data_IF_782599936624
#
_entry.id   IF_782599936624
#
_cell.length_a   1.000
_cell.length_b   1.000
_cell.length_c   1.000
_cell.angle_alpha   90.00
_cell.angle_beta   90.00
_cell.angle_gamma   90.00
#
_symmetry.space_group_name_H-M   'P 1'
#
loop_
_entity.id
_entity.type
_entity.pdbx_description
1 polymer ?
#
# COMPACT_ATOMS: atom_id res chain seq x y z
N UNK A 1 20.49 -4.03 -16.83
CA UNK A 1 19.27 -3.88 -16.31
C UNK A 1 18.94 -4.06 -14.86
N UNK A 2 19.56 -5.53 -14.22
CA UNK A 2 19.80 -5.57 -12.91
C UNK A 2 20.14 -4.42 -11.82
N UNK A 3 20.86 -3.46 -12.43
CA UNK A 3 21.52 -2.59 -10.82
C UNK A 3 20.59 -1.31 -10.57
N UNK A 4 19.16 -1.50 -11.47
CA UNK A 4 18.59 -0.14 -10.71
C UNK A 4 17.44 -1.02 -10.10
N UNK A 5 17.08 -1.99 -9.75
CA UNK A 5 15.93 -2.58 -9.06
C UNK A 5 15.70 -1.79 -7.48
N UNK A 6 16.74 -1.39 -6.79
CA UNK A 6 17.09 -0.16 -6.14
C UNK A 6 16.69 0.93 -6.03
N UNK A 7 16.19 1.57 -6.96
CA UNK A 7 16.00 2.74 -6.71
C UNK A 7 14.26 2.53 -7.49
N UNK A 8 13.67 1.70 -8.16
CA UNK A 8 12.20 1.36 -7.87
C UNK A 8 11.49 1.56 -6.74
N UNK A 9 10.66 2.35 -6.31
CA UNK A 9 9.86 2.48 -5.23
C UNK A 9 8.35 2.24 -5.93
N UNK A 10 7.63 1.16 -5.92
CA UNK A 10 6.40 1.23 -6.36
C UNK A 10 5.01 1.51 -5.58
N UNK A 11 3.99 2.61 -5.48
CA UNK A 11 2.95 3.08 -4.27
C UNK A 11 1.58 2.54 -4.64
N UNK A 12 0.98 2.09 -3.63
CA UNK A 12 -0.37 2.25 -3.81
C UNK A 12 -1.09 1.86 -2.80
N UNK A 13 -2.33 2.25 -2.70
CA UNK A 13 -3.16 1.76 -1.26
C UNK A 13 -4.04 0.98 -1.36
N UNK A 14 -4.31 0.64 -0.14
CA UNK A 14 -5.25 -0.52 0.39
C UNK A 14 -6.00 -0.28 1.34
N UNK A 15 -7.49 -0.61 1.01
CA UNK A 15 -7.90 -0.62 2.34
C UNK A 15 -8.00 -1.58 3.25
N UNK A 16 -8.00 -1.14 4.50
CA UNK A 16 -7.95 -2.67 5.68
C UNK A 16 -9.40 -2.46 6.33
N UNK A 17 -10.24 -3.01 6.47
CA UNK A 17 -11.24 -3.22 6.83
C UNK A 17 -10.85 -3.99 8.80
N UNK A 18 -11.37 -3.27 9.80
CA UNK A 18 -11.64 -3.43 11.30
C UNK A 18 -12.07 -5.24 11.39
N UNK A 19 -13.10 -5.37 10.62
CA UNK A 19 -13.31 -6.93 10.31
C UNK A 19 -12.61 -7.93 9.93
N UNK A 20 -11.79 -7.90 9.45
CA UNK A 20 -10.85 -9.31 8.84
C UNK A 20 -10.47 -10.14 9.58
N UNK A 21 -11.44 -11.00 9.25
CA UNK A 21 -11.44 -12.42 9.26
C UNK A 21 -10.77 -13.46 8.45
N UNK A 22 -10.37 -14.50 8.85
CA UNK A 22 -10.06 -15.48 7.82
C UNK A 22 -11.14 -16.33 7.51
N UNK A 23 -11.86 -17.01 6.60
CA UNK A 23 -12.58 -17.22 5.49
C UNK A 23 -12.91 -18.88 5.29
N UNK A 24 -11.29 -19.05 5.60
CA UNK A 24 -10.70 -20.45 5.47
C UNK A 24 -9.57 -20.36 6.69
N UNK A 25 -9.24 -22.23 6.68
CA UNK A 25 -8.53 -22.66 7.51
C UNK A 25 -8.64 -24.07 7.34
N UNK A 26 -7.38 -24.55 8.02
CA UNK A 26 -7.16 -26.30 8.01
C UNK A 26 -7.58 -26.52 9.75
N UNK A 27 -8.17 -27.81 9.61
CA UNK A 27 -8.50 -28.20 10.70
C UNK A 27 -8.12 -30.56 10.84
N UNK A 28 -7.84 -30.85 11.86
CA UNK A 28 -7.41 -32.91 11.69
C UNK A 28 -9.00 -33.26 10.63
N UNK A 29 -9.00 -34.43 10.21
CA UNK A 29 -10.01 -34.96 9.40
C UNK A 29 -10.68 -35.58 10.56
N UNK A 30 -11.95 -35.09 10.29
CA UNK A 30 -13.34 -35.93 11.48
C UNK A 30 -13.49 -34.44 12.20
N UNK A 31 -13.02 -32.91 12.22
CA UNK A 31 -13.18 -32.17 13.27
C UNK A 31 -13.97 -30.87 12.50
N UNK A 32 -14.18 -29.80 12.96
CA UNK A 32 -14.55 -28.59 12.37
C UNK A 32 -13.94 -27.63 12.93
N UNK A 33 -13.33 -26.51 12.09
CA UNK A 33 -12.66 -25.54 12.53
C UNK A 33 -13.49 -24.56 12.73
N UNK A 34 -13.51 -24.32 13.85
CA UNK A 34 -13.80 -23.02 15.02
C UNK A 34 -13.50 -22.10 14.95
N UNK A 35 -13.81 -20.83 14.37
CA UNK A 35 -13.23 -19.63 14.71
C UNK A 35 -14.18 -18.83 14.87
N UNK A 36 -13.63 -17.35 15.16
CA UNK A 36 -14.60 -16.22 16.07
C UNK A 36 -14.48 -15.01 14.83
N UNK A 37 -15.51 -14.27 14.09
CA UNK A 37 -15.09 -13.17 13.64
C UNK A 37 -15.86 -11.80 14.38
N UNK A 38 -15.71 -10.77 14.22
CA UNK A 38 -15.68 -9.51 15.11
C UNK A 38 -17.07 -9.21 14.08
N UNK A 39 -18.24 -8.76 15.54
CA UNK A 39 -19.59 -8.17 14.94
C UNK A 39 -20.19 -7.11 14.93
N UNK A 40 -20.26 -5.79 14.21
CA UNK A 40 -20.34 -4.50 15.19
C UNK A 40 -19.84 -3.51 13.87
N UNK A 41 -19.87 -1.92 14.39
CA UNK A 41 -20.29 -0.80 13.39
C UNK A 41 -18.76 -1.45 12.84
N UNK A 42 -18.40 -1.12 11.35
CA UNK A 42 -16.74 -1.07 10.78
C UNK A 42 -16.20 0.29 10.33
N UNK A 43 -15.08 0.46 10.68
CA UNK A 43 -14.19 1.50 9.73
C UNK A 43 -13.37 0.83 8.79
N UNK A 44 -13.08 1.63 7.81
CA UNK A 44 -12.39 1.34 6.92
C UNK A 44 -11.45 2.34 6.97
N UNK A 45 -9.83 1.58 7.12
CA UNK A 45 -8.93 2.34 7.13
C UNK A 45 -8.16 2.13 5.75
N UNK A 46 -7.78 2.96 4.80
CA UNK A 46 -6.29 2.80 4.11
C UNK A 46 -4.90 3.25 4.58
N UNK A 47 -4.79 1.70 4.20
CA UNK A 47 -2.99 2.02 4.52
C UNK A 47 -2.37 2.21 2.93
N UNK A 48 -1.30 3.08 2.85
CA UNK A 48 -0.53 3.12 1.61
C UNK A 48 1.20 3.16 2.37
N UNK A 49 1.80 2.65 1.04
CA UNK A 49 2.73 2.34 1.34
C UNK A 49 4.26 2.63 -0.16
N UNK A 50 5.15 2.34 -0.08
CA UNK A 50 6.21 2.08 -1.22
C UNK A 50 6.70 0.95 -0.99
N UNK A 51 6.81 0.02 -2.15
CA UNK A 51 7.24 -1.57 -1.74
C UNK A 51 8.80 -1.12 -2.88
N UNK A 52 9.74 -1.38 -2.25
CA UNK A 52 11.13 -1.57 -3.06
C UNK A 52 11.83 -3.18 -2.87
N UNK A 53 12.56 -3.36 -4.16
CA UNK A 53 12.89 -4.33 -4.36
C UNK A 53 13.48 -4.94 -2.79
N UNK A 54 13.73 -4.72 -2.03
CA UNK A 54 14.19 -5.69 -0.27
C UNK A 54 12.99 -4.89 0.69
N UNK A 55 12.65 -4.46 0.27
CA UNK A 55 11.66 -4.21 1.70
C UNK A 55 10.19 -2.98 1.05
N UNK A 56 9.02 -3.01 2.42
CA UNK A 56 8.18 -2.02 2.17
C UNK A 56 8.70 -0.57 2.90
N UNK A 57 8.42 0.02 2.60
CA UNK A 57 8.87 1.48 2.99
C UNK A 57 7.02 2.99 3.12
N UNK A 58 8.07 3.57 3.77
CA UNK A 58 7.10 5.09 4.08
C UNK A 58 5.39 3.87 4.80
N UNK A 59 5.12 3.63 5.53
CA UNK A 59 4.33 2.95 5.68
C UNK A 59 2.99 4.47 6.19
N UNK A 60 1.82 4.31 6.12
CA UNK A 60 1.06 5.06 6.58
C UNK A 60 -0.60 4.39 6.57
N UNK A 61 -1.36 4.80 7.88
CA UNK A 61 -2.46 4.39 7.62
C UNK A 61 -3.53 5.83 8.15
N UNK A 62 -4.52 5.77 7.07
CA UNK A 62 -5.25 7.06 6.76
C UNK A 62 -6.89 6.55 7.53
N UNK A 63 -7.32 7.30 8.25
CA UNK A 63 -9.28 6.73 8.60
C UNK A 63 -9.82 7.74 7.28
N UNK A 64 -10.52 7.21 6.65
CA UNK A 64 -11.27 7.28 5.40
C UNK A 64 -10.36 6.73 3.98
N UNK A 65 -11.28 7.56 3.23
CA UNK A 65 -10.38 7.56 1.49
C UNK A 65 -9.14 8.26 1.44
N UNK A 66 -8.38 7.75 0.41
CA UNK A 66 -7.62 8.47 0.02
C UNK A 66 -8.00 9.75 -1.02
N UNK A 67 -7.27 11.20 -0.76
CA UNK A 67 -7.86 11.96 -1.73
C UNK A 67 -6.18 12.75 -2.55
N UNK A 68 -6.65 14.04 -3.12
CA UNK A 68 -5.15 14.30 -3.47
C UNK A 68 -4.61 15.08 -2.26
N UNK A 69 -5.02 16.61 -1.51
CA UNK A 69 -4.31 16.83 -0.19
C UNK A 69 -4.06 15.78 0.64
N UNK A 70 -4.13 14.77 1.02
CA UNK A 70 -3.30 13.76 1.57
C UNK A 70 -2.42 12.82 1.11
N UNK A 71 -2.62 12.43 0.03
CA UNK A 71 -1.47 12.04 -1.10
C UNK A 71 -0.04 13.10 -1.05
N UNK A 72 -0.69 14.10 -1.21
CA UNK A 72 0.62 15.09 -1.05
C UNK A 72 1.21 15.25 0.20
N UNK A 73 0.76 15.26 1.25
CA UNK A 73 0.72 14.95 2.47
C UNK A 73 1.74 14.18 3.03
N UNK A 74 1.13 12.84 2.44
CA UNK A 74 1.76 11.78 2.16
C UNK A 74 3.08 11.53 1.34
N UNK A 75 3.47 12.09 0.85
CA UNK A 75 4.42 12.33 -0.61
C UNK A 75 5.82 13.18 0.30
N UNK A 76 4.96 14.23 0.81
CA UNK A 76 5.95 15.18 1.04
C UNK A 76 6.56 14.47 3.14
N UNK A 77 5.38 14.12 3.93
CA UNK A 77 6.01 14.01 4.95
C UNK A 77 6.68 12.25 5.16
N UNK A 78 6.38 11.17 4.11
CA UNK A 78 6.72 10.00 4.84
C UNK A 78 7.53 9.19 3.32
N UNK A 79 7.22 9.41 2.25
CA UNK A 79 7.92 9.46 0.82
C UNK A 79 8.83 9.98 0.40
N UNK A 80 8.86 11.34 0.35
CA UNK A 80 10.36 11.87 0.17
C UNK A 80 11.57 11.69 0.94
N UNK A 81 11.58 11.84 2.33
CA UNK A 81 12.14 11.01 3.22
C UNK A 81 13.12 9.94 2.84
N UNK A 82 12.54 8.82 2.17
CA UNK A 82 13.16 7.75 2.24
C UNK A 82 14.07 7.50 0.59
N UNK A 83 13.57 8.79 -0.15
CA UNK A 83 14.11 8.46 -1.53
C UNK A 83 15.51 9.48 -1.74
N UNK A 84 15.94 8.96 -2.92
CA UNK A 84 17.35 9.85 -3.03
C UNK A 84 17.43 9.95 -4.92
N UNK A 85 18.45 10.90 -5.16
CA UNK A 85 18.18 11.70 -6.06
C UNK A 85 18.48 10.25 -7.31
N UNK A 86 17.53 10.14 -8.27
CA UNK A 86 17.62 9.32 -9.43
C UNK A 86 16.51 8.00 -9.05
N UNK A 87 16.06 8.07 -8.22
CA UNK A 87 14.60 7.00 -7.65
C UNK A 87 13.90 6.94 -8.67
N UNK A 88 13.03 6.24 -8.77
CA UNK A 88 11.69 6.10 -10.00
C UNK A 88 10.45 5.73 -9.05
N UNK A 89 9.57 6.74 -8.54
CA UNK A 89 8.64 6.72 -7.85
C UNK A 89 7.80 5.76 -9.10
N UNK A 90 6.45 4.93 -8.82
CA UNK A 90 5.86 4.35 -9.86
C UNK A 90 4.23 3.93 -9.27
N UNK A 91 3.47 4.16 -9.58
CA UNK A 91 1.89 4.72 -9.08
C UNK A 91 0.95 4.39 -10.35
N UNK A 92 -0.44 3.61 -10.01
CA UNK A 92 -1.46 4.00 -10.77
C UNK A 92 -2.24 5.28 -11.18
N UNK A 93 -2.59 5.19 -12.03
CA UNK A 93 -3.12 6.83 -13.17
C UNK A 93 -4.61 6.97 -12.65
N UNK A 94 -4.15 6.61 -11.22
CA UNK A 94 -5.91 7.20 -10.46
C UNK A 94 -5.86 8.73 -10.32
N UNK A 95 -6.61 9.62 -10.38
CA UNK A 95 -6.56 11.22 -10.11
C UNK A 95 -6.26 12.01 -8.84
N UNK A 96 -6.76 10.99 -8.00
CA UNK A 96 -5.52 11.35 -6.67
C UNK A 96 -4.12 11.46 -6.88
N UNK A 97 -3.64 11.06 -7.27
CA UNK A 97 -2.09 10.60 -7.45
C UNK A 97 -1.35 11.64 -8.32
N UNK A 98 -2.73 12.68 -9.00
CA UNK A 98 -1.96 13.52 -10.00
C UNK A 98 -1.58 14.54 -9.26
N UNK A 99 -1.69 15.08 -8.04
CA UNK A 99 -1.41 16.48 -7.45
C UNK A 99 -0.25 17.00 -7.56
N UNK A 100 -0.29 18.16 -7.99
CA UNK A 100 1.03 19.11 -8.93
C UNK A 100 1.85 18.97 -7.74
N UNK A 101 1.48 19.48 -6.51
CA UNK A 101 2.55 19.72 -5.45
C UNK A 101 3.03 17.84 -5.11
N UNK A 102 2.63 17.30 -4.55
CA UNK A 102 3.60 15.66 -5.03
C UNK A 102 4.31 15.51 -5.96
N UNK A 103 4.29 16.06 -7.07
CA UNK A 103 5.05 15.86 -8.13
C UNK A 103 6.04 16.75 -8.49
N UNK A 104 5.97 18.18 -7.92
CA UNK A 104 6.63 19.37 -7.24
C UNK A 104 7.64 18.71 -6.31
N UNK A 105 7.33 18.26 -4.74
CA UNK A 105 7.87 17.30 -3.92
C UNK A 105 9.04 16.21 -5.00
N UNK A 106 9.04 15.73 -5.15
CA UNK A 106 9.44 14.55 -6.23
C UNK A 106 10.43 15.30 -7.03
N UNK A 107 9.85 15.91 -7.58
CA UNK A 107 11.11 16.50 -8.69
C UNK A 107 11.90 17.08 -8.35
N UNK A 108 11.65 18.23 -6.95
CA UNK A 108 12.31 19.02 -6.19
C UNK A 108 13.74 17.81 -5.84
N UNK A 109 13.63 16.44 -5.39
CA UNK A 109 14.65 15.76 -4.46
C UNK A 109 15.56 15.11 -5.98
N UNK A 110 15.22 15.24 -7.38
CA UNK A 110 15.74 14.64 -8.63
C UNK A 110 15.04 12.97 -8.67
N UNK A 111 13.58 12.93 -8.29
CA UNK A 111 13.13 11.72 -8.24
C UNK A 111 11.92 11.71 -9.47
N UNK A 112 12.17 10.68 -10.24
CA UNK A 112 11.06 10.08 -11.30
C UNK A 112 9.70 9.94 -11.05
N UNK A 113 9.06 10.84 -11.31
CA UNK A 113 7.19 10.15 -11.17
C UNK A 113 6.45 9.54 -12.66
N UNK A 114 6.21 8.43 -12.37
CA UNK A 114 5.70 7.33 -13.41
C UNK A 114 4.42 7.01 -13.00
N UNK A 115 3.49 7.54 -14.08
CA UNK A 115 2.17 6.78 -14.07
C UNK A 115 2.34 4.95 -14.64
N UNK A 116 1.96 4.13 -14.16
CA UNK A 116 1.50 2.91 -14.99
C UNK A 116 -0.20 3.03 -16.26
N UNK A 117 0.14 2.54 -17.08
CA UNK A 117 -1.41 2.24 -18.06
C UNK A 117 -2.30 2.09 -17.22
N UNK A 118 -3.37 2.61 -17.74
CA UNK A 118 -5.06 2.05 -16.90
C UNK A 118 -4.72 0.85 -17.03
N UNK A 119 -5.73 0.27 -15.63
CA UNK A 119 -6.05 -0.85 -15.38
C UNK A 119 -4.96 -2.23 -15.61
N UNK A 120 -3.86 -1.59 -15.15
CA UNK A 120 -2.42 -2.51 -15.40
C UNK A 120 -1.79 -2.73 -13.84
N UNK A 121 -2.90 -3.66 -12.97
CA UNK A 121 -2.36 -3.54 -11.89
C UNK A 121 -1.58 -5.02 -11.58
N UNK A 122 -1.25 -5.79 -12.72
CA UNK A 122 -0.18 -6.86 -12.72
C UNK A 122 1.77 -6.22 -13.17
N UNK A 123 1.19 -5.05 -13.50
CA UNK A 123 2.61 -4.35 -13.20
C UNK A 123 3.17 -3.65 -12.18
N UNK A 124 2.02 -3.59 -11.34
CA UNK A 124 2.05 -3.28 -9.82
C UNK A 124 2.33 -4.32 -8.84
N UNK A 125 3.57 -4.74 -8.23
CA UNK A 125 3.99 -5.70 -7.47
C UNK A 125 3.61 -5.42 -6.17
N UNK A 126 3.53 -4.48 -5.30
CA UNK A 126 2.69 -4.02 -4.34
C UNK A 126 2.04 -4.92 -3.77
N UNK A 127 0.45 -4.89 -5.15
CA UNK A 127 -0.70 -5.57 -4.66
C UNK A 127 -0.14 -6.93 -4.00
N UNK A 128 0.60 -7.50 -4.50
CA UNK A 128 0.66 -9.02 -4.24
C UNK A 128 1.51 -9.14 -2.62
N UNK A 129 2.14 -7.64 -2.46
CA UNK A 129 2.77 -7.55 -0.86
C UNK A 129 1.90 -7.31 -0.10
N UNK A 130 0.42 -6.27 -0.57
CA UNK A 130 -0.55 -6.16 0.07
C UNK A 130 -1.84 -7.52 0.40
N UNK A 131 -1.60 -8.25 -0.81
CA UNK A 131 -2.06 -9.57 -0.37
C UNK A 131 -1.69 -10.31 0.74
N UNK A 132 -0.23 -10.12 1.28
CA UNK A 132 0.41 -11.25 1.96
C UNK A 132 0.04 -10.23 3.47
N UNK A 133 0.06 -9.15 3.46
CA UNK A 133 -0.09 -8.29 4.50
C UNK A 133 -1.53 -8.43 5.03
N UNK A 134 -2.31 -8.51 3.90
CA UNK A 134 -4.16 -8.53 4.72
C UNK A 134 -3.86 -9.91 4.90
N UNK A 135 -3.45 -11.04 4.60
CA UNK A 135 -3.31 -12.44 5.41
C UNK A 135 -2.99 -12.25 6.77
N UNK A 136 -1.43 -11.75 6.70
CA UNK A 136 -0.93 -11.21 8.25
C UNK A 136 -1.99 -10.81 9.39
N UNK A 137 -2.61 -9.43 8.71
CA UNK A 137 -3.80 -8.89 9.36
C UNK A 137 -4.74 -9.35 10.07
N UNK A 138 -5.56 -10.26 8.82
CA UNK A 138 -6.11 -11.93 9.34
C UNK A 138 -6.21 -12.58 10.33
N UNK A 139 -4.64 -12.74 10.24
CA UNK A 139 -4.41 -13.99 11.29
C UNK A 139 -3.93 -13.18 12.52
N UNK A 140 -3.35 -12.38 12.73
CA UNK A 140 -3.28 -11.34 13.91
C UNK A 140 -4.74 -11.57 14.48
N UNK A 141 -5.58 -11.35 14.22
CA UNK A 141 -6.94 -10.76 14.89
C UNK A 141 -6.45 -9.38 15.44
N UNK A 142 -5.59 -8.74 14.56
CA UNK A 142 -5.50 -7.82 15.50
C UNK A 142 -6.52 -6.40 15.75
N UNK A 143 -7.33 -6.32 16.78
CA UNK A 143 -8.18 -5.46 17.14
C UNK A 143 -8.35 -4.15 17.08
N UNK A 144 -8.40 -3.15 16.72
CA UNK A 144 -8.17 -1.20 17.38
C UNK A 144 -9.30 -1.06 17.37
#
# INVERSE_FOLDING_TARGET
MANYLDRLAFIDETSVKTNMAKTTGWAPYGQRLVDHAPFGHWRTQTFIGALRHDRLDAPWVIDGAMNSEMFTLYTETQLVPTLREGDVVILDNLSSHKAPAAAEALHSIGAWFLFLPPYSPDLNPIEMAFSKLKSLIRKATART
#
